data_IF_131264215565
#
_entry.id   IF_131264215565
#
_cell.length_a   1.000
_cell.length_b   1.000
_cell.length_c   1.000
_cell.angle_alpha   90.00
_cell.angle_beta   90.00
_cell.angle_gamma   90.00
#
_symmetry.space_group_name_H-M   'P 1'
#
loop_
_entity.id
_entity.type
_entity.pdbx_description
1 polymer ?
#
# COMPACT_ATOMS: atom_id res chain seq x y z
N UNK A 1 29.15 -68.32 -28.54
CA UNK A 1 30.25 -68.09 -29.37
C UNK A 1 29.92 -67.39 -30.19
N UNK A 2 31.60 -66.52 -30.56
CA UNK A 2 31.96 -65.90 -31.71
C UNK A 2 31.35 -64.35 -32.06
N UNK A 3 31.53 -63.34 -32.37
CA UNK A 3 33.04 -63.11 -32.35
C UNK A 3 32.76 -62.31 -33.58
N UNK A 4 33.56 -60.97 -33.62
CA UNK A 4 33.85 -60.61 -35.08
C UNK A 4 33.11 -59.41 -35.68
N UNK A 5 33.26 -58.07 -35.50
CA UNK A 5 33.63 -56.75 -36.22
C UNK A 5 33.60 -57.50 -37.60
N UNK A 6 33.46 -56.12 -38.58
CA UNK A 6 33.97 -55.71 -39.67
C UNK A 6 33.17 -54.40 -40.39
N UNK A 7 33.01 -53.19 -40.55
CA UNK A 7 33.69 -52.56 -41.80
C UNK A 7 33.08 -52.58 -43.15
N UNK A 8 32.71 -51.40 -43.56
CA UNK A 8 33.05 -50.06 -43.39
C UNK A 8 31.81 -49.60 -44.91
N UNK A 9 31.18 -48.49 -44.33
CA UNK A 9 30.47 -47.57 -45.46
C UNK A 9 30.87 -46.31 -45.07
N UNK A 10 31.43 -45.66 -45.96
CA UNK A 10 32.52 -44.39 -46.04
C UNK A 10 30.87 -43.32 -46.24
N UNK A 11 31.42 -42.04 -45.26
CA UNK A 11 31.68 -40.86 -45.30
C UNK A 11 30.79 -40.01 -46.01
N UNK A 12 29.88 -39.14 -44.72
CA UNK A 12 29.19 -37.59 -45.35
C UNK A 12 29.31 -36.69 -43.83
N UNK A 13 30.45 -35.80 -44.15
CA UNK A 13 30.23 -34.55 -43.19
C UNK A 13 29.62 -33.76 -42.33
N UNK A 14 30.20 -33.26 -41.29
CA UNK A 14 29.63 -32.03 -40.39
C UNK A 14 29.62 -32.35 -39.10
N UNK A 15 30.53 -31.76 -38.15
CA UNK A 15 30.68 -31.43 -37.50
C UNK A 15 29.30 -30.31 -37.08
N UNK A 16 28.98 -30.52 -36.01
CA UNK A 16 28.20 -29.56 -35.26
C UNK A 16 27.93 -29.70 -33.63
N UNK A 17 28.94 -29.61 -32.60
CA UNK A 17 29.04 -29.48 -31.40
C UNK A 17 27.62 -28.27 -30.76
N UNK A 18 27.00 -28.94 -29.79
CA UNK A 18 26.34 -27.75 -29.09
C UNK A 18 26.50 -28.49 -27.10
N UNK A 19 27.19 -27.97 -26.79
CA UNK A 19 27.49 -27.58 -25.09
C UNK A 19 26.13 -27.35 -24.29
N UNK A 20 25.66 -28.86 -23.38
CA UNK A 20 25.03 -27.93 -22.41
C UNK A 20 25.33 -26.84 -21.48
N UNK A 21 24.44 -25.94 -21.16
CA UNK A 21 24.27 -25.19 -20.33
C UNK A 21 25.08 -24.66 -19.86
N UNK A 22 24.94 -23.15 -18.90
CA UNK A 22 24.95 -22.37 -18.11
C UNK A 22 24.82 -20.84 -18.17
N UNK A 23 23.31 -20.88 -18.01
CA UNK A 23 22.90 -19.64 -18.12
C UNK A 23 22.99 -18.56 -16.61
N UNK A 24 23.59 -17.35 -16.53
CA UNK A 24 24.16 -16.68 -15.89
C UNK A 24 23.35 -16.20 -14.75
N UNK A 25 23.89 -17.05 -13.29
CA UNK A 25 22.89 -16.77 -12.58
C UNK A 25 22.78 -15.05 -11.62
N UNK A 26 23.36 -14.02 -12.30
CA UNK A 26 23.43 -12.84 -11.73
C UNK A 26 21.98 -11.88 -11.92
N UNK A 27 21.41 -12.25 -12.68
CA UNK A 27 19.99 -11.49 -13.05
C UNK A 27 19.06 -12.12 -12.34
N UNK A 28 19.00 -13.46 -11.60
CA UNK A 28 17.47 -13.73 -10.85
C UNK A 28 18.12 -13.11 -9.08
N UNK A 29 19.18 -12.66 -8.65
CA UNK A 29 19.39 -12.50 -7.68
C UNK A 29 18.89 -10.64 -7.92
N UNK A 30 19.45 -9.77 -8.38
CA UNK A 30 19.05 -8.52 -8.63
C UNK A 30 17.72 -8.62 -9.07
N UNK A 31 16.71 -9.40 -9.37
CA UNK A 31 15.31 -9.88 -9.85
C UNK A 31 14.62 -10.03 -8.26
N UNK A 32 15.69 -10.43 -7.07
CA UNK A 32 14.85 -11.00 -5.76
C UNK A 32 15.22 -9.63 -4.60
N UNK A 33 16.60 -8.97 -5.05
CA UNK A 33 16.38 -7.84 -4.42
C UNK A 33 15.61 -6.40 -4.70
N UNK A 34 15.52 -6.61 -5.61
CA UNK A 34 14.28 -5.56 -6.01
C UNK A 34 13.00 -5.81 -5.54
N UNK A 35 12.78 -6.82 -5.56
CA UNK A 35 11.18 -7.57 -5.45
C UNK A 35 11.39 -7.29 -3.68
N UNK A 36 12.41 -7.64 -2.89
CA UNK A 36 12.64 -7.69 -1.35
C UNK A 36 12.25 -6.21 -1.78
N UNK A 37 13.12 -4.90 -1.74
CA UNK A 37 12.97 -3.53 -1.71
C UNK A 37 12.19 -2.74 -2.12
N UNK A 38 10.85 -3.37 -2.85
CA UNK A 38 9.72 -3.11 -3.49
C UNK A 38 8.83 -3.48 -2.53
N UNK A 39 8.80 -4.71 -1.74
CA UNK A 39 8.11 -5.01 -0.83
C UNK A 39 8.46 -4.51 0.46
N UNK A 40 9.30 -4.25 0.59
CA UNK A 40 9.65 -3.26 1.91
C UNK A 40 8.91 -1.95 1.48
N UNK A 41 9.07 -1.55 0.09
CA UNK A 41 8.66 0.05 0.36
C UNK A 41 6.96 0.24 -0.13
N UNK A 42 6.73 -0.86 -0.30
CA UNK A 42 5.12 -0.90 0.07
C UNK A 42 4.12 -0.95 1.36
N UNK A 43 5.19 -1.15 1.93
CA UNK A 43 4.89 -1.49 3.38
C UNK A 43 4.69 -0.49 4.21
N UNK A 44 5.84 0.81 4.00
CA UNK A 44 5.93 1.71 4.74
C UNK A 44 4.73 3.22 4.23
N UNK A 45 4.35 2.81 3.23
CA UNK A 45 3.40 3.77 2.99
C UNK A 45 1.89 3.98 3.05
N UNK A 46 1.40 3.18 4.36
CA UNK A 46 -0.18 3.16 4.59
C UNK A 46 -0.70 4.14 5.75
N UNK A 47 0.21 5.28 6.16
CA UNK A 47 -0.18 6.32 6.83
C UNK A 47 -0.84 7.25 5.97
N UNK A 48 -2.42 7.38 6.13
CA UNK A 48 -3.48 7.75 5.43
C UNK A 48 -2.73 9.07 6.82
N UNK A 49 -2.44 10.47 6.07
CA UNK A 49 -2.85 11.99 6.80
C UNK A 49 -3.87 12.40 7.06
N UNK A 50 -4.05 12.12 8.85
CA UNK A 50 -5.22 12.83 9.43
C UNK A 50 -5.21 14.22 9.02
N UNK A 51 -5.83 15.32 8.34
CA UNK A 51 -6.14 16.56 8.42
C UNK A 51 -6.51 16.75 9.93
N UNK A 52 -5.70 17.88 9.95
CA UNK A 52 -6.15 18.73 11.23
C UNK A 52 -7.41 19.53 10.70
N UNK A 53 -8.13 19.30 11.94
CA UNK A 53 -9.35 20.32 11.30
C UNK A 53 -9.31 21.64 12.89
N UNK A 54 -9.63 22.57 12.49
CA UNK A 54 -9.76 23.96 13.07
C UNK A 54 -11.08 24.14 13.69
N UNK A 55 -11.19 25.17 14.53
CA UNK A 55 -12.66 25.70 14.82
C UNK A 55 -12.98 26.66 13.31
N UNK A 56 -12.46 26.94 12.64
CA UNK A 56 -12.97 27.23 11.12
C UNK A 56 -13.26 26.47 10.42
N UNK A 57 -13.09 24.92 10.54
CA UNK A 57 -13.73 24.12 9.77
C UNK A 57 -14.70 23.51 10.35
N UNK A 58 -14.75 23.88 11.31
CA UNK A 58 -16.52 23.33 12.38
C UNK A 58 -17.22 24.59 12.07
N UNK A 59 -17.13 25.77 11.60
CA UNK A 59 -17.92 27.06 11.48
C UNK A 59 -18.36 26.78 9.98
N UNK A 60 -17.52 26.19 9.29
CA UNK A 60 -18.24 26.00 7.29
C UNK A 60 -18.53 25.18 7.54
N UNK A 61 -18.83 23.69 8.45
CA UNK A 61 -19.77 22.57 8.55
C UNK A 61 -21.09 23.07 9.30
N UNK A 62 -21.00 24.20 10.28
CA UNK A 62 -22.45 24.72 10.72
C UNK A 62 -22.99 25.50 9.27
N UNK A 63 -22.92 25.87 8.62
CA UNK A 63 -23.41 26.62 7.41
C UNK A 63 -23.33 25.73 6.41
N UNK A 64 -22.74 24.81 5.90
CA UNK A 64 -22.73 24.00 5.19
C UNK A 64 -24.16 22.49 5.28
N UNK A 65 -24.34 22.47 6.74
CA UNK A 65 -25.10 21.34 7.21
C UNK A 65 -26.61 21.79 7.59
N UNK A 66 -26.59 23.11 8.33
CA UNK A 66 -27.63 23.25 9.21
C UNK A 66 -27.89 24.98 8.56
N UNK A 67 -27.01 25.47 8.02
CA UNK A 67 -27.37 27.30 8.10
C UNK A 67 -27.71 28.21 8.71
N UNK A 68 -27.20 27.53 10.03
CA UNK A 68 -27.32 28.17 11.12
C UNK A 68 -25.75 28.84 11.77
N UNK A 69 -25.53 29.93 12.25
CA UNK A 69 -24.85 30.61 12.81
C UNK A 69 -24.14 29.56 14.23
N UNK A 70 -22.67 29.19 14.30
CA UNK A 70 -22.73 28.37 15.62
C UNK A 70 -21.99 29.15 16.63
N UNK A 71 -22.24 30.40 16.33
CA UNK A 71 -22.14 31.73 17.52
C UNK A 71 -23.28 31.35 18.38
N UNK A 72 -24.11 30.86 18.04
CA UNK A 72 -25.68 30.62 18.45
C UNK A 72 -25.89 29.33 19.99
N UNK A 73 -24.62 28.51 19.57
CA UNK A 73 -24.70 27.45 20.22
C UNK A 73 -23.80 27.34 21.60
N UNK A 74 -22.58 28.89 21.42
CA UNK A 74 -21.67 28.97 22.35
C UNK A 74 -22.22 28.93 23.52
N UNK A 75 -23.25 29.66 23.83
CA UNK A 75 -24.21 29.79 24.95
C UNK A 75 -24.93 29.17 25.47
N UNK A 76 -25.29 27.88 24.40
CA UNK A 76 -26.19 27.43 24.73
C UNK A 76 -26.15 26.28 25.47
N UNK A 77 -27.07 25.92 26.77
CA UNK A 77 -27.48 24.65 27.31
C UNK A 77 -26.21 24.97 28.72
N UNK A 78 -25.87 23.97 28.98
CA UNK A 78 -25.07 23.21 30.11
C UNK A 78 -23.47 22.99 29.42
N UNK A 79 -23.56 22.14 28.33
CA UNK A 79 -22.10 21.58 27.56
C UNK A 79 -22.06 21.86 26.67
N UNK A 80 -22.42 22.70 25.60
CA UNK A 80 -21.88 23.90 24.56
C UNK A 80 -21.33 24.82 24.84
N UNK A 81 -20.61 24.53 24.08
CA UNK A 81 -19.40 25.43 24.37
C UNK A 81 -17.82 25.44 25.07
N UNK A 82 -17.17 26.16 25.75
CA UNK A 82 -15.85 25.72 26.43
C UNK A 82 -16.53 25.46 28.02
N UNK A 83 -16.12 24.20 28.23
CA UNK A 83 -15.87 23.71 29.70
C UNK A 83 -17.12 22.56 29.71
N UNK A 84 -18.12 23.25 30.00
CA UNK A 84 -19.80 22.64 30.36
C UNK A 84 -19.75 22.25 31.60
N UNK A 85 -20.68 21.80 32.35
CA UNK A 85 -21.37 21.18 33.92
C UNK A 85 -22.48 21.46 34.08
N UNK A 86 -22.87 20.21 34.49
CA UNK A 86 -24.45 20.30 35.25
C UNK A 86 -25.35 18.96 34.31
N UNK A 87 -26.32 19.24 34.31
CA UNK A 87 -27.29 18.63 33.63
C UNK A 87 -27.59 18.84 32.30
N UNK A 88 -27.85 18.31 31.36
CA UNK A 88 -28.09 18.47 29.65
C UNK A 88 -29.50 18.77 29.67
N UNK A 89 -30.19 20.03 28.92
CA UNK A 89 -30.84 21.00 28.80
C UNK A 89 -32.01 19.99 27.77
N UNK A 90 -30.89 19.55 26.98
CA UNK A 90 -31.80 18.53 25.92
C UNK A 90 -30.64 17.82 25.05
N UNK A 91 -31.03 17.47 23.68
CA UNK A 91 -30.35 16.16 23.12
C UNK A 91 -29.29 17.26 22.47
N UNK A 92 -29.24 17.93 21.80
CA UNK A 92 -27.93 18.86 21.95
C UNK A 92 -26.93 19.43 22.66
N UNK A 93 -27.40 19.45 24.12
CA UNK A 93 -26.62 19.61 25.10
C UNK A 93 -26.28 18.40 25.73
N UNK A 94 -26.13 17.34 25.13
CA UNK A 94 -25.38 16.11 25.26
C UNK A 94 -24.28 16.19 25.51
N UNK A 95 -23.68 15.23 26.30
CA UNK A 95 -21.74 15.19 26.20
C UNK A 95 -21.12 14.48 25.50
#
# INVERSE_FOLDING_TARGET
MNGKEKRFGTQCHSLFNSPFHRSPMHLGSSLLLLAWVSSLLTFVSAGKIRRRRDLLDLADMFDVLTGLDPTDYIPYGNWCGYGGQGKPIDRIDER
#
